data_IF_258738522801
#
_entry.id   IF_258738522801
#
_cell.length_a   1.000
_cell.length_b   1.000
_cell.length_c   1.000
_cell.angle_alpha   90.00
_cell.angle_beta   90.00
_cell.angle_gamma   90.00
#
_symmetry.space_group_name_H-M   'P 1'
#
loop_
_entity.id
_entity.type
_entity.pdbx_description
1 polymer ?
#
# COMPACT_ATOMS: atom_id res chain seq x y z
N UNK A 1 -21.69 10.63 16.18
CA UNK A 1 -21.27 10.71 14.58
C UNK A 1 -20.01 10.42 14.20
N UNK A 2 -18.57 11.03 14.87
CA UNK A 2 -17.67 10.33 14.64
C UNK A 2 -17.21 8.77 14.91
N UNK A 3 -17.50 8.21 15.38
CA UNK A 3 -17.52 6.78 15.13
C UNK A 3 -17.77 6.05 14.15
N UNK A 4 -19.01 6.41 13.53
CA UNK A 4 -19.48 6.03 12.02
C UNK A 4 -18.52 6.23 10.76
N UNK A 5 -18.01 7.80 11.01
CA UNK A 5 -16.93 8.18 10.30
C UNK A 5 -15.65 7.79 10.17
N UNK A 6 -15.33 7.19 11.16
CA UNK A 6 -13.52 6.24 11.54
C UNK A 6 -13.96 5.38 11.05
N UNK A 7 -15.21 4.38 11.32
CA UNK A 7 -15.37 2.97 10.72
C UNK A 7 -15.50 2.86 8.96
N UNK A 8 -16.54 3.88 8.67
CA UNK A 8 -16.42 4.05 7.09
C UNK A 8 -14.94 4.25 6.50
N UNK A 9 -14.44 5.12 7.19
CA UNK A 9 -12.95 5.40 6.21
C UNK A 9 -11.78 3.93 6.76
N UNK A 10 -12.17 2.92 7.80
CA UNK A 10 -11.52 2.03 7.77
C UNK A 10 -12.14 0.98 7.03
N UNK A 11 -13.24 0.79 6.63
CA UNK A 11 -13.57 -0.14 5.91
C UNK A 11 -13.47 0.55 4.24
N UNK A 12 -13.82 1.15 3.88
CA UNK A 12 -13.07 1.60 3.03
C UNK A 12 -11.72 1.76 2.49
N UNK A 13 -10.71 2.11 3.12
CA UNK A 13 -9.56 1.19 3.24
C UNK A 13 -9.53 -0.18 3.27
N UNK A 14 -9.95 -0.76 3.57
CA UNK A 14 -10.17 -2.26 3.86
C UNK A 14 -10.48 -3.40 2.73
N UNK A 15 -11.55 -2.66 1.98
CA UNK A 15 -12.21 -2.42 0.52
C UNK A 15 -11.34 -2.49 -0.44
N UNK A 16 -10.37 -1.30 -0.23
CA UNK A 16 -9.42 -1.01 -2.04
C UNK A 16 -8.41 -2.01 -1.78
N UNK A 17 -8.27 -2.33 -0.75
CA UNK A 17 -7.05 -3.52 -0.15
C UNK A 17 -7.52 -4.77 -0.88
N UNK A 18 -8.87 -5.50 -0.45
CA UNK A 18 -9.32 -6.48 -0.82
C UNK A 18 -9.15 -6.42 -2.82
N UNK A 19 -9.90 -5.25 -2.94
CA UNK A 19 -9.83 -5.66 -4.41
C UNK A 19 -8.31 -5.53 -4.92
N UNK A 20 -7.53 -4.95 -5.02
CA UNK A 20 -5.95 -4.69 -5.29
C UNK A 20 -5.43 -6.38 -4.67
N UNK A 21 -5.77 -7.35 -3.44
CA UNK A 21 -5.61 -8.67 -3.62
C UNK A 21 -5.83 -9.31 -4.20
N UNK A 22 -7.22 -9.28 -4.69
CA UNK A 22 -7.96 -10.21 -5.99
C UNK A 22 -7.66 -10.00 -7.22
N UNK A 23 -7.43 -9.22 -7.55
CA UNK A 23 -6.53 -8.55 -8.95
C UNK A 23 -5.40 -9.01 -8.86
N UNK A 24 -4.16 -9.02 -8.12
CA UNK A 24 -3.19 -9.19 -8.24
C UNK A 24 -3.23 -11.28 -8.37
N UNK A 25 -4.36 -11.60 -7.73
CA UNK A 25 -4.24 -13.27 -7.82
C UNK A 25 -4.95 -13.63 -8.92
N UNK A 26 -5.96 -12.70 -9.48
CA UNK A 26 -6.22 -13.02 -10.87
C UNK A 26 -5.17 -12.90 -11.75
N UNK A 27 -4.09 -11.93 -11.49
CA UNK A 27 -3.52 -11.45 -12.47
C UNK A 27 -2.14 -12.92 -12.63
N UNK A 28 -1.66 -13.21 -11.45
CA UNK A 28 -1.02 -14.56 -11.15
C UNK A 28 -1.94 -15.27 -11.64
N UNK A 29 -2.88 -16.06 -11.24
CA UNK A 29 -3.98 -17.16 -11.56
C UNK A 29 -3.82 -17.51 -13.27
N UNK A 30 -3.85 -16.21 -14.21
CA UNK A 30 -3.96 -15.80 -15.52
C UNK A 30 -3.07 -16.47 -16.23
N UNK A 31 -1.98 -16.32 -15.22
CA UNK A 31 -0.19 -16.44 -15.73
C UNK A 31 0.35 -17.74 -15.40
N UNK A 32 -0.53 -18.32 -14.97
CA UNK A 32 0.07 -19.65 -14.55
C UNK A 32 -0.97 -21.34 -15.44
N UNK A 33 -0.19 -21.85 -15.63
CA UNK A 33 -0.61 -23.17 -16.44
C UNK A 33 -2.07 -23.96 -16.23
N UNK A 34 -2.94 -24.71 -16.56
CA UNK A 34 -3.79 -24.72 -16.04
C UNK A 34 -3.47 -26.39 -15.26
N UNK A 35 -3.90 -26.51 -13.90
CA UNK A 35 -3.67 -27.34 -13.17
C UNK A 35 -5.04 -28.00 -12.33
N UNK A 36 -5.25 -29.24 -12.20
CA UNK A 36 -6.32 -30.09 -12.03
C UNK A 36 -7.31 -30.47 -13.04
N UNK A 37 -7.85 -31.63 -13.06
CA UNK A 37 -8.95 -31.91 -13.85
C UNK A 37 -10.58 -31.29 -13.83
N UNK A 38 -10.46 -30.48 -13.02
CA UNK A 38 -12.14 -29.86 -12.87
C UNK A 38 -12.09 -28.36 -13.31
N UNK A 39 -13.12 -28.04 -13.51
CA UNK A 39 -13.81 -26.61 -13.45
C UNK A 39 -14.39 -26.32 -11.84
N UNK A 40 -14.14 -25.36 -11.47
CA UNK A 40 -15.37 -24.59 -10.34
C UNK A 40 -15.50 -23.74 -11.03
N UNK A 41 -16.80 -23.33 -11.44
CA UNK A 41 -17.74 -22.00 -12.09
C UNK A 41 -17.23 -21.46 -13.06
N UNK A 42 -16.56 -22.59 -14.22
CA UNK A 42 -15.96 -21.77 -15.36
C UNK A 42 -14.62 -21.05 -15.14
N UNK A 43 -13.41 -21.65 -14.08
CA UNK A 43 -12.42 -21.35 -13.78
C UNK A 43 -12.19 -22.94 -13.81
N UNK A 44 -10.57 -23.39 -14.08
CA UNK A 44 -9.93 -24.50 -13.59
C UNK A 44 -9.97 -23.93 -12.36
N UNK A 45 -9.74 -25.45 -11.55
CA UNK A 45 -9.37 -25.30 -10.02
C UNK A 45 -8.19 -25.06 -9.63
N UNK A 46 -7.55 -25.09 -10.79
CA UNK A 46 -5.62 -24.19 -10.08
C UNK A 46 -6.04 -22.58 -9.98
N UNK A 47 -6.41 -22.32 -10.74
CA UNK A 47 -6.77 -20.86 -10.92
C UNK A 47 -7.90 -20.03 -9.48
N UNK A 48 -9.02 -21.14 -9.61
CA UNK A 48 -9.92 -20.86 -8.61
C UNK A 48 -9.24 -20.63 -7.28
N UNK A 49 -8.49 -21.38 -6.81
CA UNK A 49 -7.77 -21.67 -5.73
C UNK A 49 -6.35 -20.71 -5.68
N UNK A 50 -5.75 -20.39 -6.38
CA UNK A 50 -4.96 -18.94 -6.41
C UNK A 50 -5.67 -17.77 -6.17
N UNK A 51 -6.81 -17.53 -6.79
CA UNK A 51 -7.59 -16.46 -6.54
C UNK A 51 -8.43 -16.31 -5.25
N UNK A 52 -8.83 -17.59 -4.98
CA UNK A 52 -9.35 -17.91 -3.12
C UNK A 52 -8.22 -17.45 -2.48
N UNK A 53 -7.42 -18.32 -2.41
CA UNK A 53 -6.25 -17.94 -1.71
C UNK A 53 -5.28 -16.90 -1.53
N UNK A 54 -5.12 -15.85 -2.72
CA UNK A 54 -4.76 -14.38 -2.37
C UNK A 54 -5.50 -13.58 -2.13
N UNK A 55 -6.47 -13.68 -2.43
CA UNK A 55 -7.78 -13.20 -1.75
C UNK A 55 -7.97 -13.34 -0.19
N UNK A 56 -8.13 -14.37 0.27
CA UNK A 56 -7.76 -14.90 1.86
C UNK A 56 -6.79 -14.36 2.41
N UNK A 57 -5.28 -14.74 1.79
CA UNK A 57 -3.85 -14.53 2.68
C UNK A 57 -4.30 -12.82 2.38
N UNK A 58 -4.80 -11.55 1.54
CA UNK A 58 -4.59 -10.54 1.83
C UNK A 58 -5.39 -9.76 2.96
N UNK A 59 -6.54 -10.53 3.15
CA UNK A 59 -7.13 -9.91 4.02
C UNK A 59 -6.56 -10.34 5.41
N UNK A 60 -6.18 -11.71 5.24
CA UNK A 60 -5.47 -12.49 6.89
C UNK A 60 -4.05 -11.83 7.02
N UNK A 61 -2.92 -11.01 6.00
CA UNK A 61 -2.20 -10.48 6.56
C UNK A 61 -2.42 -8.86 6.26
N UNK A 62 -3.33 -8.52 6.47
CA UNK A 62 -3.40 -6.80 6.30
C UNK A 62 -4.14 -7.17 7.61
N UNK A 63 -5.13 -8.01 8.47
CA UNK A 63 -5.63 -7.96 9.95
C UNK A 63 -4.29 -8.06 11.00
N UNK A 64 -3.22 -8.68 10.41
CA UNK A 64 -2.11 -9.22 11.48
C UNK A 64 -1.47 -8.16 11.31
N UNK A 65 -0.99 -7.54 9.94
CA UNK A 65 -0.27 -6.51 9.72
C UNK A 65 -0.53 -4.91 10.24
N UNK A 66 -2.01 -4.75 10.62
CA UNK A 66 -2.45 -3.62 11.63
C UNK A 66 -1.85 -3.50 12.99
N UNK A 67 -2.10 -4.87 13.24
CA UNK A 67 -1.89 -5.46 14.84
C UNK A 67 -0.57 -4.91 14.99
N UNK A 68 0.24 -5.47 14.36
CA UNK A 68 1.44 -5.38 14.86
C UNK A 68 1.86 -3.49 14.51
N UNK A 69 1.65 -3.06 13.11
CA UNK A 69 1.60 -2.21 13.18
C UNK A 69 1.41 -0.89 13.83
N UNK A 70 -0.11 -0.88 14.90
CA UNK A 70 -0.69 -0.46 15.63
C UNK A 70 0.19 -0.25 16.40
N UNK A 71 1.05 -1.38 17.42
CA UNK A 71 1.93 -1.64 18.67
C UNK A 71 3.19 -1.04 18.45
N UNK A 72 3.63 -1.15 16.94
CA UNK A 72 4.80 -0.53 16.38
C UNK A 72 4.91 1.24 16.67
N UNK A 73 3.36 1.49 16.37
CA UNK A 73 3.32 3.06 16.63
C UNK A 73 3.48 3.38 17.96
N UNK A 74 2.67 3.01 18.67
CA UNK A 74 2.36 3.04 19.99
C UNK A 74 3.69 3.15 21.11
N UNK A 75 4.72 2.36 20.32
CA UNK A 75 6.03 1.85 20.97
C UNK A 75 7.08 3.22 20.21
N UNK A 76 6.70 3.71 18.91
CA UNK A 76 7.56 4.65 18.52
C UNK A 76 6.88 5.80 17.82
N UNK A 77 6.64 6.74 18.09
CA UNK A 77 5.92 7.83 17.66
C UNK A 77 5.94 8.35 16.05
N UNK A 78 7.62 8.81 16.34
CA UNK A 78 8.21 8.98 15.54
C UNK A 78 8.72 8.27 14.51
N UNK A 79 8.18 7.23 14.09
CA UNK A 79 7.91 6.06 12.82
C UNK A 79 6.68 6.77 11.58
N UNK A 80 5.47 7.06 12.76
CA UNK A 80 4.34 7.26 12.24
C UNK A 80 4.67 8.09 11.22
N UNK A 81 5.29 9.59 11.29
CA UNK A 81 5.78 10.28 10.59
C UNK A 81 6.54 10.16 9.41
N UNK A 82 7.43 9.04 9.84
CA UNK A 82 8.38 8.66 8.47
C UNK A 82 7.68 8.34 7.42
N UNK A 83 6.44 6.89 8.34
CA UNK A 83 5.86 6.31 7.27
C UNK A 83 5.15 6.79 6.42
N UNK A 84 4.29 8.06 6.84
CA UNK A 84 3.35 8.60 6.57
C UNK A 84 4.29 9.94 5.07
N UNK A 85 5.31 9.84 5.08
CA UNK A 85 6.06 10.64 4.25
C UNK A 85 6.50 9.81 3.38
N UNK A 86 7.09 8.47 3.31
CA UNK A 86 7.22 7.39 2.80
C UNK A 86 5.88 7.30 1.89
N UNK A 87 5.05 6.61 2.39
CA UNK A 87 3.78 6.65 1.94
C UNK A 87 3.32 7.46 0.63
N UNK A 88 3.60 8.76 1.36
CA UNK A 88 3.23 10.29 0.19
C UNK A 88 4.38 10.45 -0.73
N UNK A 89 5.52 9.75 -0.78
CA UNK A 89 6.20 9.42 -1.37
C UNK A 89 6.02 8.60 -2.25
N UNK A 90 5.80 7.57 -2.18
CA UNK A 90 5.07 6.55 -2.94
C UNK A 90 4.20 6.42 -3.63
N UNK A 91 3.21 7.49 -3.29
CA UNK A 91 1.75 7.74 -3.67
C UNK A 91 2.35 9.09 -5.20
N UNK A 92 3.19 9.84 -5.00
CA UNK A 92 3.75 10.56 -6.04
C UNK A 92 4.28 9.91 -6.74
N UNK A 93 4.99 8.79 -6.68
CA UNK A 93 5.99 7.97 -7.89
C UNK A 93 4.52 7.73 -8.99
N UNK A 94 3.75 6.66 -7.77
CA UNK A 94 2.43 6.03 -8.60
C UNK A 94 1.94 7.08 -9.41
N UNK A 95 1.69 8.18 -8.95
CA UNK A 95 0.91 9.33 -9.54
C UNK A 95 1.50 9.21 -10.87
N UNK A 96 3.05 9.99 -10.94
CA UNK A 96 3.45 10.04 -12.30
C UNK A 96 3.85 9.00 -12.92
N UNK A 97 3.68 7.54 -12.81
CA UNK A 97 3.78 6.64 -13.29
C UNK A 97 2.31 6.22 -13.84
N UNK A 98 1.28 6.89 -13.91
CA UNK A 98 -0.07 6.80 -13.90
C UNK A 98 -0.23 7.76 -15.30
N UNK A 99 0.40 8.72 -14.83
CA UNK A 99 0.14 10.04 -15.85
C UNK A 99 1.08 9.88 -17.14
N UNK A 100 2.27 8.60 -17.09
CA UNK A 100 3.11 8.74 -18.11
C UNK A 100 2.13 7.71 -19.06
N UNK A 101 1.34 6.94 -18.87
CA UNK A 101 0.56 5.99 -19.71
C UNK A 101 -0.10 6.51 -20.66
N UNK A 102 0.28 6.15 -21.75
CA UNK A 102 -0.43 6.56 -23.40
C UNK A 102 -1.62 7.15 -22.93
N UNK A 103 -2.48 6.08 -22.79
CA UNK A 103 -3.92 6.62 -22.43
C UNK A 103 -4.40 7.67 -21.95
N UNK A 104 -3.46 8.59 -21.08
CA UNK A 104 -4.02 9.39 -20.15
C UNK A 104 -3.15 10.75 -20.62
N UNK A 105 -2.11 10.50 -21.51
CA UNK A 105 -1.48 12.21 -22.19
C UNK A 105 -2.97 12.87 -22.89
N UNK A 106 -3.91 12.46 -24.23
CA UNK A 106 -4.97 13.02 -24.36
C UNK A 106 -5.71 14.08 -23.48
N UNK A 107 -5.68 13.22 -21.85
CA UNK A 107 -6.35 14.11 -20.72
C UNK A 107 -5.92 15.26 -20.16
N UNK A 108 -5.08 15.53 -20.36
CA UNK A 108 -4.05 16.45 -19.83
C UNK A 108 -3.09 17.55 -20.08
N UNK A 109 -4.00 18.25 -21.50
CA UNK A 109 -3.34 19.28 -22.04
C UNK A 109 -4.17 20.52 -21.10
N UNK A 110 -2.99 21.42 -20.81
CA UNK A 110 -3.49 22.46 -19.34
C UNK A 110 -2.95 22.28 -18.39
N UNK A 111 -2.77 21.10 -16.85
CA UNK A 111 -1.87 21.33 -16.46
C UNK A 111 -0.56 21.48 -15.87
N UNK A 112 -0.07 21.80 -14.30
CA UNK A 112 1.51 21.51 -14.23
C UNK A 112 1.78 20.71 -14.64
N UNK A 113 1.45 19.25 -14.91
CA UNK A 113 2.54 18.12 -15.50
C UNK A 113 2.99 18.27 -16.97
N UNK A 114 2.13 18.93 -17.68
CA UNK A 114 2.43 18.84 -19.23
C UNK A 114 3.87 20.09 -19.16
N UNK A 115 3.72 20.79 -18.25
CA UNK A 115 5.24 21.88 -18.40
C UNK A 115 6.78 21.35 -18.12
N UNK A 116 6.42 20.22 -17.28
CA UNK A 116 7.54 18.87 -16.78
C UNK A 116 7.93 18.36 -18.58
N UNK A 117 7.52 18.50 -19.55
CA UNK A 117 7.64 17.61 -20.82
C UNK A 117 8.45 16.46 -20.57
N UNK A 118 8.04 15.57 -19.91
CA UNK A 118 8.49 14.02 -19.62
C UNK A 118 8.70 13.85 -20.52
N UNK A 119 10.05 13.06 -21.00
CA UNK A 119 10.63 11.96 -21.99
C UNK A 119 9.43 10.98 -21.91
N UNK A 120 9.47 9.90 -23.22
CA UNK A 120 8.96 8.91 -22.84
C UNK A 120 9.77 7.46 -22.29
N UNK A 121 9.15 7.36 -20.97
CA UNK A 121 10.21 6.49 -20.18
C UNK A 121 11.14 7.50 -19.12
N UNK A 122 10.71 8.16 -18.62
CA UNK A 122 11.07 8.94 -17.53
C UNK A 122 10.63 8.68 -16.07
N UNK A 123 9.99 8.23 -15.79
CA UNK A 123 9.51 6.73 -14.51
C UNK A 123 10.22 5.36 -14.74
N UNK A 124 10.55 5.32 -15.81
CA UNK A 124 11.47 4.03 -15.59
C UNK A 124 13.07 4.49 -15.69
N UNK A 125 13.40 5.69 -15.89
CA UNK A 125 14.88 5.95 -16.28
C UNK A 125 15.59 5.87 -15.27
N UNK A 126 16.92 5.31 -15.14
CA UNK A 126 17.70 5.22 -14.23
C UNK A 126 17.98 6.27 -12.95
N UNK A 127 17.96 7.62 -13.96
CA UNK A 127 18.49 9.01 -12.86
C UNK A 127 17.26 8.86 -12.07
N UNK A 128 16.42 8.77 -12.40
CA UNK A 128 14.81 8.96 -11.69
C UNK A 128 14.46 8.12 -10.43
N UNK A 129 14.88 6.62 -10.77
CA UNK A 129 15.00 5.17 -10.23
C UNK A 129 15.77 5.67 -8.63
N UNK A 130 17.40 5.97 -9.29
CA UNK A 130 17.99 6.26 -8.47
C UNK A 130 17.82 7.21 -7.22
N UNK A 131 17.35 8.44 -7.53
CA UNK A 131 16.64 9.43 -6.92
C UNK A 131 15.40 9.21 -6.18
N UNK A 132 14.61 8.38 -6.56
CA UNK A 132 14.03 8.10 -5.87
C UNK A 132 13.73 7.10 -4.37
N UNK A 133 14.95 6.00 -4.84
CA UNK A 133 15.40 5.42 -3.71
C UNK A 133 16.23 6.20 -2.65
N UNK A 134 16.93 6.95 -3.07
CA UNK A 134 17.64 7.97 -2.28
C UNK A 134 17.29 8.99 -1.37
N UNK A 135 15.94 9.13 -1.48
CA UNK A 135 15.00 10.08 -1.01
C UNK A 135 14.12 8.84 0.12
N UNK A 136 13.76 7.67 -0.93
CA UNK A 136 12.96 7.07 0.18
C UNK A 136 14.43 6.52 1.55
N UNK A 137 15.45 6.13 1.63
CA UNK A 137 16.24 5.64 2.11
C UNK A 137 16.76 6.94 3.29
N UNK A 138 16.43 8.03 2.77
CA UNK A 138 17.03 9.26 3.85
C UNK A 138 16.02 9.71 4.21
N UNK A 139 14.60 9.40 4.20
CA UNK A 139 13.29 9.23 4.99
C UNK A 139 13.28 8.40 5.96
N UNK A 140 13.72 7.18 5.95
CA UNK A 140 13.82 5.93 6.82
C UNK A 140 14.90 6.48 7.63
N UNK A 141 15.96 6.59 7.01
CA UNK A 141 16.97 6.80 8.15
C UNK A 141 16.78 8.00 9.31
N UNK A 142 16.00 8.80 8.34
CA UNK A 142 15.31 10.35 9.15
C UNK A 142 14.58 9.68 10.37
N UNK A 143 13.28 9.10 9.91
CA UNK A 143 12.21 8.44 10.87
C UNK A 143 12.63 8.22 11.69
N UNK A 144 13.96 6.70 11.57
CA UNK A 144 14.74 5.90 12.61
C UNK A 144 15.39 6.69 13.71
N UNK A 145 16.62 7.36 13.13
CA UNK A 145 16.87 8.41 14.24
C UNK A 145 16.46 9.59 15.04
N UNK A 146 15.21 10.11 14.13
CA UNK A 146 14.35 11.41 14.58
C UNK A 146 13.66 11.06 15.75
N UNK A 147 13.42 9.37 16.23
CA UNK A 147 12.57 9.07 17.00
C UNK A 147 13.27 9.01 18.62
N UNK A 148 13.10 10.06 19.56
CA UNK A 148 13.47 9.94 20.64
C UNK A 148 12.93 8.82 21.77
N UNK A 149 13.58 8.11 21.90
CA UNK A 149 13.09 6.49 22.78
C UNK A 149 12.33 7.59 24.09
N UNK A 150 10.77 7.68 23.35
CA UNK A 150 9.37 7.97 24.91
C UNK A 150 9.78 6.91 26.06
N UNK A 151 9.95 7.14 26.94
CA UNK A 151 10.06 6.30 28.26
C UNK A 151 8.64 5.73 28.09
N UNK A 152 8.42 4.12 28.09
CA UNK A 152 7.08 3.48 28.35
C UNK A 152 6.73 3.79 29.62
N UNK A 153 5.48 5.02 29.28
CA UNK A 153 4.37 5.17 30.72
C UNK A 153 4.00 3.40 31.02
N UNK A 154 3.70 3.20 32.03
CA UNK A 154 3.27 2.05 32.52
C UNK A 154 1.85 2.33 32.64
N UNK A 155 1.14 3.61 32.85
CA UNK A 155 -0.03 4.05 32.56
C UNK A 155 -0.72 4.18 31.14
N UNK A 156 -0.44 3.47 30.09
CA UNK A 156 -0.86 4.04 28.67
C UNK A 156 -1.55 2.37 28.29
N UNK A 157 -0.46 1.19 28.96
CA UNK A 157 -0.84 -0.09 28.81
C UNK A 157 -2.21 -0.59 29.94
N UNK A 158 -2.21 0.20 30.81
CA UNK A 158 -3.44 -0.11 31.51
C UNK A 158 -4.76 0.38 30.49
N UNK A 159 -4.70 1.74 30.22
CA UNK A 159 -5.87 2.17 29.45
C UNK A 159 -6.39 1.41 28.35
N UNK A 160 -6.01 0.46 27.71
CA UNK A 160 -5.27 0.00 26.08
C UNK A 160 -6.70 -1.29 27.13
N UNK A 161 -6.24 -2.48 27.77
CA UNK A 161 -6.85 -3.52 28.45
C UNK A 161 -8.24 -2.96 29.03
N UNK A 162 -8.40 -1.33 29.33
CA UNK A 162 -9.61 -1.02 29.88
C UNK A 162 -10.65 -0.88 28.79
N UNK A 163 -10.15 -0.95 27.31
CA UNK A 163 -11.28 0.03 26.55
C UNK A 163 -11.40 -1.31 24.97
N UNK A 164 -11.22 -2.29 25.68
CA UNK A 164 -11.07 -3.76 24.91
C UNK A 164 -12.13 -4.41 25.60
#
# INVERSE_FOLDING_TARGET
GEFWRTVAKIEFADLAFAVDSILAAVALAVALPDWGSGEIGGLNTGHFIVILTGGLMGVVLMRFAARVFVKLLAERPGLETAAFAIVAWVGVKLAVLALEHPKYHASIEGTIFEALKLPEGFAHSTPWQAFFWTVMVGLALWGWFSSPKTKPNPDAEKKVDQNL
#
